data_IF_617827966152
#
_entry.id   IF_617827966152
#
_cell.length_a   1.000
_cell.length_b   1.000
_cell.length_c   1.000
_cell.angle_alpha   90.00
_cell.angle_beta   90.00
_cell.angle_gamma   90.00
#
_symmetry.space_group_name_H-M   'P 1'
#
loop_
_entity.id
_entity.type
_entity.pdbx_description
1 polymer ?
#
# COMPACT_ATOMS: atom_id res chain seq x y z
N UNK A 1 8.11 -9.23 21.01
CA UNK A 1 7.30 -9.28 19.61
C UNK A 1 8.17 -9.06 19.13
N UNK A 2 8.37 -9.51 17.37
CA UNK A 2 8.78 -9.48 16.16
C UNK A 2 7.92 -7.76 15.80
N UNK A 3 8.78 -7.41 14.90
CA UNK A 3 8.94 -6.15 13.92
C UNK A 3 7.07 -6.46 12.93
N UNK A 4 7.39 -7.61 12.46
CA UNK A 4 5.73 -8.23 11.72
C UNK A 4 5.17 -8.49 12.66
N UNK A 5 5.29 -9.24 13.88
CA UNK A 5 4.12 -9.37 14.74
C UNK A 5 3.45 -8.05 14.98
N UNK A 6 4.42 -7.04 15.57
CA UNK A 6 3.68 -5.69 15.70
C UNK A 6 2.71 -5.09 14.53
N UNK A 7 3.36 -5.13 13.35
CA UNK A 7 2.84 -5.00 12.12
C UNK A 7 1.12 -5.71 11.80
N UNK A 8 0.89 -6.71 12.45
CA UNK A 8 0.02 -7.73 12.13
C UNK A 8 -0.96 -7.71 12.91
N UNK A 9 -0.99 -7.04 14.19
CA UNK A 9 -1.58 -6.56 15.16
C UNK A 9 -2.08 -5.35 14.72
N UNK A 10 -1.86 -4.35 14.42
CA UNK A 10 -2.07 -3.20 13.92
C UNK A 10 -3.28 -3.15 12.76
N UNK A 11 -2.59 -3.95 11.95
CA UNK A 11 -3.75 -4.42 10.46
C UNK A 11 -5.23 -4.73 11.28
N UNK A 12 -5.03 -6.13 12.07
CA UNK A 12 -6.08 -6.73 12.42
C UNK A 12 -7.00 -5.85 13.36
N UNK A 13 -6.62 -4.76 14.21
CA UNK A 13 -7.23 -3.73 14.99
C UNK A 13 -8.22 -2.92 14.26
N UNK A 14 -7.17 -2.65 13.22
CA UNK A 14 -8.16 -2.02 11.69
C UNK A 14 -9.03 -2.00 10.97
N UNK A 15 -8.61 -3.47 10.97
CA UNK A 15 -10.03 -4.23 10.19
C UNK A 15 -11.38 -4.80 11.47
N UNK A 16 -11.12 -4.84 12.32
CA UNK A 16 -11.83 -4.83 13.82
C UNK A 16 -12.61 -3.37 13.78
N UNK A 17 -12.05 -2.33 13.80
CA UNK A 17 -12.26 -0.87 13.83
C UNK A 17 -13.27 -1.31 12.81
N UNK A 18 -13.22 -0.91 11.50
CA UNK A 18 -13.75 -0.98 10.45
C UNK A 18 -14.94 -1.67 10.42
N UNK A 19 -15.06 -2.77 11.59
CA UNK A 19 -16.13 -4.01 11.31
C UNK A 19 -17.17 -3.38 12.17
N UNK A 20 -16.68 -2.86 13.85
CA UNK A 20 -17.28 -1.91 14.46
C UNK A 20 -18.40 -0.95 13.82
N UNK A 21 -17.16 -0.28 13.17
CA UNK A 21 -18.10 1.02 12.53
C UNK A 21 -19.14 0.63 11.84
N UNK A 22 -19.30 -0.52 10.55
CA UNK A 22 -19.88 -0.68 9.51
C UNK A 22 -21.19 -1.71 10.54
N UNK A 23 -21.05 -2.55 11.71
CA UNK A 23 -21.82 -2.89 12.09
C UNK A 23 -23.25 -1.90 13.00
N UNK A 24 -22.27 -0.44 13.47
CA UNK A 24 -23.25 0.58 14.05
C UNK A 24 -24.06 1.19 13.19
N UNK A 25 -23.32 1.39 12.35
CA UNK A 25 -24.05 2.59 10.98
C UNK A 25 -24.97 1.81 10.05
N UNK A 26 -25.36 0.58 10.16
CA UNK A 26 -26.18 -0.01 9.12
C UNK A 26 -27.16 0.66 8.65
N UNK A 27 -27.78 0.44 7.70
CA UNK A 27 -29.27 1.31 7.18
C UNK A 27 -30.26 0.83 7.71
N UNK A 28 -31.37 0.97 8.46
CA UNK A 28 -32.59 0.25 9.15
C UNK A 28 -33.85 1.00 7.78
N UNK A 29 -34.81 -0.26 7.73
CA UNK A 29 -36.14 -0.41 7.16
C UNK A 29 -36.63 1.63 7.48
N UNK A 30 -36.18 2.14 9.13
CA UNK A 30 -37.36 3.18 9.00
C UNK A 30 -36.45 4.25 8.59
N UNK A 31 -35.24 4.12 7.82
CA UNK A 31 -34.54 5.19 7.48
C UNK A 31 -35.10 6.33 6.49
N UNK A 32 -35.17 7.24 6.46
CA UNK A 32 -35.80 8.30 5.40
C UNK A 32 -35.96 8.13 3.98
N UNK A 33 -34.41 7.48 3.37
CA UNK A 33 -34.48 7.02 2.21
C UNK A 33 -35.02 5.34 1.02
N UNK A 34 -35.68 4.96 2.67
CA UNK A 34 -36.57 3.93 2.52
C UNK A 34 -37.98 4.18 2.32
N UNK A 35 -38.70 3.71 1.22
CA UNK A 35 -39.82 3.34 0.34
C UNK A 35 -40.76 3.53 1.11
N UNK A 36 -41.27 3.44 2.46
CA UNK A 36 -42.28 3.01 3.44
C UNK A 36 -42.81 4.59 4.03
N UNK A 37 -41.68 5.33 3.90
CA UNK A 37 -42.50 6.77 4.59
C UNK A 37 -43.28 7.74 3.21
N UNK A 38 -43.01 7.41 2.46
CA UNK A 38 -42.72 8.74 1.03
C UNK A 38 -44.67 9.41 1.22
N UNK A 39 -45.35 8.18 1.31
CA UNK A 39 -47.28 8.11 1.53
C UNK A 39 -47.72 8.69 2.27
N UNK A 40 -47.35 9.14 4.02
CA UNK A 40 -48.46 9.23 5.14
C UNK A 40 -47.19 10.85 5.74
N UNK A 41 -46.12 11.44 4.79
CA UNK A 41 -45.57 12.57 5.45
C UNK A 41 -45.73 13.55 4.61
N UNK A 42 -46.13 14.91 4.56
CA UNK A 42 -46.17 15.92 4.47
C UNK A 42 -44.67 16.41 3.31
N UNK A 43 -44.74 16.97 2.01
CA UNK A 43 -43.31 16.77 1.16
C UNK A 43 -42.64 18.19 1.79
N UNK A 44 -42.60 18.81 2.06
CA UNK A 44 -42.25 19.80 2.72
C UNK A 44 -40.79 19.15 4.02
N UNK A 45 -41.60 18.44 5.23
CA UNK A 45 -41.00 17.50 6.08
C UNK A 45 -40.06 16.53 5.47
N UNK A 46 -40.50 16.13 4.52
CA UNK A 46 -39.88 14.83 3.75
C UNK A 46 -38.49 15.15 3.20
N UNK A 47 -38.73 16.47 2.66
CA UNK A 47 -37.35 16.73 2.32
C UNK A 47 -36.14 17.33 3.05
N UNK A 48 -37.07 17.89 4.27
CA UNK A 48 -36.34 18.16 5.22
C UNK A 48 -35.29 17.14 5.94
N UNK A 49 -36.01 15.77 6.63
CA UNK A 49 -35.79 14.67 6.97
C UNK A 49 -35.24 13.55 6.01
N UNK A 50 -34.82 14.16 4.50
CA UNK A 50 -34.19 13.68 3.63
C UNK A 50 -32.74 14.04 3.45
N UNK A 51 -32.60 15.54 3.71
CA UNK A 51 -32.00 16.17 3.58
C UNK A 51 -30.35 16.10 4.53
N UNK A 52 -31.20 16.03 5.97
CA UNK A 52 -30.49 15.86 7.62
C UNK A 52 -29.49 14.32 6.63
N UNK A 53 -30.62 13.33 6.88
CA UNK A 53 -30.01 12.06 6.33
C UNK A 53 -28.99 12.00 5.49
N UNK A 54 -29.00 12.54 4.17
CA UNK A 54 -28.06 12.70 3.44
C UNK A 54 -26.96 13.10 3.95
N UNK A 55 -27.15 14.34 4.66
CA UNK A 55 -25.74 14.92 5.40
C UNK A 55 -25.05 13.75 6.31
N UNK A 56 -26.29 13.12 6.82
CA UNK A 56 -25.63 11.83 7.82
C UNK A 56 -25.01 10.55 7.24
N UNK A 57 -25.47 10.19 5.98
CA UNK A 57 -24.83 9.39 5.30
C UNK A 57 -23.56 9.95 4.54
N UNK A 58 -23.44 11.22 4.01
CA UNK A 58 -22.05 11.48 3.80
C UNK A 58 -20.88 11.70 4.73
N UNK A 59 -21.39 12.17 6.07
CA UNK A 59 -20.04 12.08 7.19
C UNK A 59 -19.82 11.16 7.64
N UNK A 60 -20.74 10.06 7.54
CA UNK A 60 -20.32 8.44 7.83
C UNK A 60 -19.93 7.66 6.58
N UNK A 61 -19.70 8.38 5.20
CA UNK A 61 -19.27 7.85 4.37
C UNK A 61 -17.34 8.23 4.26
N UNK A 62 -17.60 9.69 4.40
CA UNK A 62 -16.06 10.01 4.54
C UNK A 62 -15.79 9.44 6.09
N UNK A 63 -15.68 9.27 7.18
CA UNK A 63 -15.67 8.16 8.38
C UNK A 63 -14.42 7.16 7.95
N UNK A 64 -16.12 6.51 6.95
CA UNK A 64 -15.63 4.89 6.54
C UNK A 64 -14.26 4.87 5.64
N UNK A 65 -14.16 6.48 4.60
CA UNK A 65 -13.47 6.33 3.87
C UNK A 65 -11.65 6.57 4.68
N UNK A 66 -11.73 7.42 5.40
CA UNK A 66 -10.77 7.42 7.01
C UNK A 66 -10.12 6.09 6.85
N UNK A 67 -11.07 5.31 8.04
CA UNK A 67 -10.91 3.87 7.92
C UNK A 67 -10.32 2.73 7.36
N UNK A 68 -11.03 3.10 6.02
CA UNK A 68 -9.80 2.24 5.05
C UNK A 68 -8.97 2.66 4.77
N UNK A 69 -8.57 4.21 4.64
CA UNK A 69 -7.30 4.10 4.16
C UNK A 69 -5.95 3.98 5.38
N UNK A 70 -6.52 4.02 6.49
CA UNK A 70 -5.69 3.41 7.55
C UNK A 70 -5.55 2.49 7.56
N UNK A 71 -6.24 1.16 7.27
CA UNK A 71 -5.78 -0.05 6.77
C UNK A 71 -4.99 -0.24 5.64
N UNK A 72 -5.22 0.47 5.09
CA UNK A 72 -4.09 0.04 3.89
C UNK A 72 -2.94 0.78 3.77
N UNK A 73 -2.75 2.22 4.87
CA UNK A 73 -1.56 2.21 5.32
C UNK A 73 -0.92 1.31 5.83
N UNK A 74 -1.34 0.62 6.70
CA UNK A 74 -1.23 -0.10 7.53
C UNK A 74 -0.79 -1.71 7.12
N UNK A 75 -1.33 -1.98 6.23
CA UNK A 75 -1.35 -3.56 5.36
C UNK A 75 0.08 -2.79 4.50
N UNK A 76 0.07 -1.70 3.99
CA UNK A 76 1.44 -1.28 3.37
C UNK A 76 3.05 -1.38 4.79
N UNK A 77 3.00 -0.67 5.59
CA UNK A 77 3.35 -1.22 6.59
C UNK A 77 3.77 -2.40 7.14
N UNK A 78 3.12 -3.40 7.12
CA UNK A 78 3.28 -4.83 7.28
C UNK A 78 4.06 -5.75 6.12
N UNK A 79 3.44 -5.18 5.40
CA UNK A 79 4.32 -5.48 3.29
C UNK A 79 5.57 -5.19 3.15
N UNK A 80 6.08 -3.54 4.28
CA UNK A 80 7.51 -3.40 4.18
C UNK A 80 8.21 -3.71 5.20
N UNK A 81 7.75 -4.28 6.32
CA UNK A 81 8.11 -5.02 7.64
C UNK A 81 8.64 -6.76 7.32
N UNK A 82 7.97 -6.90 6.56
CA UNK A 82 7.93 -8.57 5.98
C UNK A 82 9.01 -8.45 5.02
N UNK A 83 9.84 -7.47 4.23
CA UNK A 83 10.55 -7.68 3.43
C UNK A 83 11.79 -7.84 4.10
N UNK A 84 12.74 -8.54 3.78
CA UNK A 84 13.73 -8.87 4.07
C UNK A 84 14.69 -8.00 3.88
N UNK A 85 15.11 -7.04 4.71
CA UNK A 85 16.42 -5.46 4.79
C UNK A 85 17.50 -6.21 5.16
N UNK A 86 18.24 -7.01 4.49
CA UNK A 86 19.64 -6.54 4.99
C UNK A 86 20.28 -5.67 4.51
N UNK A 87 20.97 -4.87 5.58
CA UNK A 87 21.65 -3.99 4.52
C UNK A 87 22.41 -4.06 3.77
N UNK A 88 22.55 -3.84 2.81
CA UNK A 88 23.31 -4.16 1.67
C UNK A 88 24.83 -4.06 1.67
N UNK A 89 25.67 -5.02 1.99
CA UNK A 89 27.07 -4.90 2.17
C UNK A 89 27.81 -4.26 1.36
N UNK A 90 28.42 -2.91 1.21
CA UNK A 90 28.88 -2.12 0.48
C UNK A 90 30.37 -3.34 -0.22
N UNK A 91 30.73 -3.71 0.77
CA UNK A 91 31.88 -4.75 -0.11
C UNK A 91 31.60 -6.06 -0.83
N UNK A 92 29.84 -7.06 -0.29
CA UNK A 92 29.78 -7.25 -1.36
C UNK A 92 29.39 -7.11 -2.93
N UNK A 93 29.30 -6.09 -3.03
CA UNK A 93 28.59 -5.23 -4.06
C UNK A 93 30.04 -4.74 -4.86
N UNK A 94 31.46 -4.65 -4.46
CA UNK A 94 32.49 -4.02 -5.11
C UNK A 94 32.66 -4.90 -6.52
N UNK A 95 32.87 -4.65 -7.80
CA UNK A 95 32.40 -5.25 -8.73
C UNK A 95 31.49 -5.44 -8.78
N UNK A 96 30.34 -5.38 -8.43
CA UNK A 96 29.17 -5.70 -9.46
C UNK A 96 28.84 -5.19 -10.83
N UNK A 97 28.31 -5.77 -11.52
CA UNK A 97 28.20 -5.40 -13.41
C UNK A 97 26.75 -5.19 -13.34
N UNK A 98 26.03 -6.27 -12.99
CA UNK A 98 24.30 -6.38 -12.79
C UNK A 98 23.41 -6.79 -11.10
N UNK A 99 22.83 -6.33 -10.88
CA UNK A 99 21.71 -6.77 -10.14
C UNK A 99 20.39 -7.06 -9.74
N UNK A 100 19.86 -7.44 -9.37
CA UNK A 100 18.90 -8.16 -9.22
C UNK A 100 17.41 -7.43 -8.71
N UNK A 101 17.05 -6.90 -9.08
CA UNK A 101 15.82 -5.85 -8.88
C UNK A 101 14.66 -6.46 -8.49
N UNK A 102 13.51 -6.57 -7.91
CA UNK A 102 12.07 -6.95 -7.93
C UNK A 102 11.06 -5.60 -8.30
N UNK A 103 10.85 -5.35 -9.31
CA UNK A 103 9.97 -3.99 -9.81
C UNK A 103 8.64 -4.82 -9.76
N UNK A 104 7.53 -4.33 -9.42
CA UNK A 104 6.16 -4.14 -9.79
C UNK A 104 5.52 -6.04 -9.62
N UNK A 105 6.63 -6.89 -8.86
CA UNK A 105 6.25 -8.18 -8.88
C UNK A 105 7.23 -9.19 -9.47
N UNK A 106 8.21 -8.57 -10.71
CA UNK A 106 8.87 -9.50 -11.78
C UNK A 106 10.61 -9.29 -11.44
N UNK A 107 11.34 -9.72 -11.21
CA UNK A 107 12.63 -10.20 -10.94
C UNK A 107 13.66 -9.77 -12.31
N UNK A 108 14.25 -8.56 -12.08
CA UNK A 108 14.69 -8.25 -13.55
C UNK A 108 15.92 -7.73 -12.78
N UNK A 109 17.27 -7.80 -14.18
CA UNK A 109 18.44 -7.83 -14.10
C UNK A 109 18.46 -6.57 -14.52
N UNK A 110 18.89 -5.88 -13.72
CA UNK A 110 19.60 -4.14 -14.00
C UNK A 110 21.08 -3.81 -13.75
N UNK A 111 21.63 -3.38 -14.81
CA UNK A 111 23.29 -3.01 -14.84
C UNK A 111 23.06 -1.94 -13.96
N UNK A 112 24.39 -2.44 -13.12
CA UNK A 112 24.72 -1.31 -12.15
C UNK A 112 25.72 0.03 -12.54
N UNK A 113 25.63 1.32 -12.34
CA UNK A 113 26.42 2.25 -12.77
C UNK A 113 27.18 2.87 -11.22
N UNK A 114 26.51 2.93 -9.58
CA UNK A 114 26.81 3.46 -8.90
C UNK A 114 26.69 2.82 -7.53
N UNK A 115 27.39 2.33 -7.18
CA UNK A 115 27.19 1.46 -5.40
C UNK A 115 27.60 2.41 -4.29
N UNK A 116 26.74 3.20 -3.61
CA UNK A 116 26.66 4.16 -2.31
C UNK A 116 26.34 3.43 -0.96
N UNK A 117 27.18 3.73 -0.05
CA UNK A 117 26.99 2.94 1.20
C UNK A 117 25.82 2.06 1.75
N UNK A 118 24.44 2.67 1.36
CA UNK A 118 23.19 2.12 1.34
C UNK A 118 21.98 2.06 -0.07
N UNK A 119 22.33 2.50 -1.07
CA UNK A 119 21.87 2.29 -2.24
C UNK A 119 22.79 1.76 -3.05
N UNK A 120 21.82 0.86 -4.51
CA UNK A 120 22.39 1.27 -6.16
C UNK A 120 22.12 1.71 -6.97
N UNK A 121 22.92 2.32 -7.55
CA UNK A 121 22.24 3.28 -8.50
C UNK A 121 22.12 2.35 -10.11
N UNK A 122 21.13 1.67 -10.63
CA UNK A 122 21.42 1.14 -11.66
C UNK A 122 20.70 1.64 -13.43
N UNK A 123 20.46 1.18 -14.22
CA UNK A 123 19.90 1.23 -15.54
C UNK A 123 18.86 0.73 -15.68
N UNK A 124 17.60 2.02 -16.29
CA UNK A 124 16.87 1.58 -16.42
C UNK A 124 16.49 0.38 -17.53
N UNK A 125 15.39 -0.04 -17.97
CA UNK A 125 15.48 -1.50 -18.82
C UNK A 125 15.36 -0.31 -20.52
N UNK A 126 16.29 -1.22 -21.42
CA UNK A 126 16.10 -1.00 -22.56
C UNK A 126 14.46 0.07 -22.86
N UNK A 127 14.45 1.43 -23.31
CA UNK A 127 13.05 1.87 -24.00
C UNK A 127 12.51 3.14 -22.89
N UNK A 128 13.76 3.21 -21.78
CA UNK A 128 13.45 4.59 -20.83
C UNK A 128 14.49 5.68 -21.23
N UNK A 129 14.51 6.67 -21.84
CA UNK A 129 15.32 7.60 -21.47
C UNK A 129 16.13 8.10 -20.20
N UNK A 130 17.23 7.20 -19.68
CA UNK A 130 17.97 7.86 -18.20
C UNK A 130 16.77 8.54 -17.47
N UNK A 131 16.78 7.57 -16.87
CA UNK A 131 16.24 7.79 -15.26
C UNK A 131 17.28 6.79 -14.34
N UNK A 132 17.90 7.43 -13.32
CA UNK A 132 18.78 6.62 -12.78
C UNK A 132 17.72 6.62 -11.32
N UNK A 133 17.89 5.00 -11.29
CA UNK A 133 16.48 4.91 -10.45
C UNK A 133 17.55 4.15 -8.87
N UNK A 134 17.71 4.72 -8.10
CA UNK A 134 18.50 3.99 -6.34
C UNK A 134 17.47 2.92 -5.89
N UNK A 135 18.42 1.50 -5.93
CA UNK A 135 17.62 0.31 -5.55
C UNK A 135 18.39 -0.28 -4.02
N UNK A 136 17.34 0.03 -3.37
CA UNK A 136 17.77 -0.41 -1.91
C UNK A 136 17.76 -2.21 -1.32
N UNK A 137 17.29 -2.79 -2.37
CA UNK A 137 16.61 -4.10 -2.80
C UNK A 137 17.59 -4.68 -3.45
N UNK A 138 18.16 -5.88 -3.48
CA UNK A 138 18.97 -6.35 -4.12
C UNK A 138 18.87 -7.83 -3.64
N UNK A 139 18.27 -8.84 -4.74
CA UNK A 139 17.85 -10.19 -4.37
C UNK A 139 18.99 -10.87 -5.35
N UNK A 140 20.04 -10.75 -6.22
CA UNK A 140 21.32 -11.70 -6.54
C UNK A 140 22.28 -10.57 -6.85
N UNK A 141 23.35 -10.38 -7.33
CA UNK A 141 24.45 -9.96 -7.87
C UNK A 141 25.40 -10.50 -8.65
N UNK A 142 25.73 -10.26 -9.95
CA UNK A 142 26.69 -10.35 -10.88
C UNK A 142 27.92 -9.73 -10.75
N UNK A 143 28.84 -10.60 -10.34
CA UNK A 143 30.19 -9.89 -10.90
C UNK A 143 30.59 -10.87 -12.03
N UNK A 144 31.42 -10.16 -12.46
CA UNK A 144 32.43 -10.14 -13.90
C UNK A 144 33.18 -11.52 -13.71
N UNK A 145 32.96 -13.25 -14.20
CA UNK A 145 33.62 -14.06 -13.90
C UNK A 145 35.02 -14.06 -15.25
N UNK A 146 36.04 -13.73 -14.58
CA UNK A 146 37.33 -13.61 -15.44
C UNK A 146 37.28 -14.97 -16.34
N UNK A 147 37.35 -14.52 -17.84
CA UNK A 147 38.04 -15.26 -19.06
C UNK A 147 37.95 -17.15 -19.31
N UNK A 148 37.11 -17.18 -20.63
CA UNK A 148 37.62 -18.25 -21.03
C UNK A 148 37.48 -17.83 -22.61
N UNK A 149 38.90 -18.59 -22.93
CA UNK A 149 39.24 -18.88 -24.21
C UNK A 149 38.76 -19.58 -25.27
N UNK A 150 38.33 -19.10 -26.53
CA UNK A 150 38.22 -20.06 -27.29
C UNK A 150 37.49 -18.57 -28.67
#
# INVERSE_FOLDING_TARGET
>A
MSRIEEAHVRVQRAEEALAAWDAAHQLTSTDPGMQSRRFHVPQARLNKELTTYLNRVRRENAERALLVGEIEKAKHAARAAEIPSEPVDPAALKGAIAVMVVTRGHAEWHRVIRVNKTTVTCWAPPGFDQPRHPHSRIYAVRHEVGGHDA
#
